data_IF_304190174398
#
_entry.id   IF_304190174398
#
_cell.length_a   1.000
_cell.length_b   1.000
_cell.length_c   1.000
_cell.angle_alpha   90.00
_cell.angle_beta   90.00
_cell.angle_gamma   90.00
#
_symmetry.space_group_name_H-M   'P 1'
#
loop_
_entity.id
_entity.type
_entity.pdbx_description
1 polymer ?
#
# COMPACT_ATOMS: atom_id res chain seq x y z
N UNK A 1 -18.41 1.92 19.66
CA UNK A 1 -17.96 3.37 19.06
C UNK A 1 -17.68 4.30 20.46
N UNK A 2 -17.06 3.18 21.57
CA UNK A 2 -16.16 3.94 22.61
C UNK A 2 -14.97 3.53 23.26
N UNK A 3 -13.91 3.10 22.11
CA UNK A 3 -12.63 1.88 22.52
C UNK A 3 -11.41 3.71 22.19
N UNK A 4 -11.59 5.13 21.54
CA UNK A 4 -10.53 5.61 21.10
C UNK A 4 -10.32 6.91 21.88
N UNK A 5 -10.96 6.99 23.17
CA UNK A 5 -10.89 8.29 24.41
C UNK A 5 -10.19 7.37 25.90
N UNK A 6 -9.03 6.91 25.73
CA UNK A 6 -8.61 6.78 27.07
C UNK A 6 -7.66 8.30 27.03
N UNK A 7 -8.00 8.30 28.41
CA UNK A 7 -7.25 10.10 28.65
C UNK A 7 -6.12 9.72 28.85
N UNK A 8 -5.31 10.72 28.54
CA UNK A 8 -3.74 10.48 28.64
C UNK A 8 -3.43 11.51 29.43
N UNK A 9 -4.70 12.27 30.88
CA UNK A 9 -4.47 12.96 31.72
C UNK A 9 -3.00 12.63 32.55
N UNK A 10 -2.70 11.12 32.88
CA UNK A 10 -1.41 10.69 33.73
C UNK A 10 -0.07 10.57 33.32
N UNK A 11 0.48 11.41 32.45
CA UNK A 11 1.73 11.11 32.24
C UNK A 11 2.27 12.28 33.33
N UNK A 12 2.39 12.05 34.70
CA UNK A 12 3.41 12.49 35.60
C UNK A 12 4.95 12.73 35.10
N UNK A 13 5.56 13.09 34.97
CA UNK A 13 7.27 13.52 34.99
C UNK A 13 8.00 12.20 34.80
N UNK A 14 7.38 11.12 34.11
CA UNK A 14 8.65 10.20 33.82
C UNK A 14 9.22 11.06 32.48
N UNK A 15 10.66 11.04 32.21
CA UNK A 15 11.46 11.01 30.94
C UNK A 15 10.54 10.29 30.08
N UNK A 16 10.42 10.86 29.01
CA UNK A 16 9.00 10.43 27.97
C UNK A 16 9.78 9.98 27.37
N UNK A 17 10.56 8.55 27.12
CA UNK A 17 11.75 7.62 26.83
C UNK A 17 10.82 7.77 25.04
N UNK A 18 11.43 7.78 24.59
CA UNK A 18 11.07 7.74 22.87
C UNK A 18 10.92 6.01 22.30
N UNK A 19 10.27 5.69 21.55
CA UNK A 19 10.01 4.21 21.67
C UNK A 19 10.82 3.94 20.03
N UNK A 20 11.63 3.26 19.86
CA UNK A 20 12.35 2.51 19.50
C UNK A 20 11.30 1.33 18.37
N UNK A 21 10.88 1.31 17.07
CA UNK A 21 10.12 -0.13 16.89
C UNK A 21 10.75 -0.39 15.37
N UNK A 22 11.43 -1.38 15.64
CA UNK A 22 12.03 -2.07 14.38
C UNK A 22 11.22 -3.02 14.00
N UNK A 23 11.12 -3.71 12.37
CA UNK A 23 10.70 -4.90 11.67
C UNK A 23 10.01 -5.92 12.43
N UNK A 24 10.39 -5.96 13.09
CA UNK A 24 10.16 -7.57 14.28
C UNK A 24 8.49 -7.12 14.56
N UNK A 25 9.16 -5.89 15.60
CA UNK A 25 7.82 -5.21 16.30
C UNK A 25 6.42 -5.07 15.27
N UNK A 26 7.23 -4.10 14.47
CA UNK A 26 5.74 -3.47 14.07
C UNK A 26 5.15 -4.69 12.90
N UNK A 27 6.19 -6.07 12.38
CA UNK A 27 5.34 -7.19 12.35
C UNK A 27 4.37 -8.05 13.20
N UNK A 28 4.52 -7.64 14.32
CA UNK A 28 4.01 -8.22 15.43
C UNK A 28 2.39 -7.51 15.30
N UNK A 29 2.27 -6.51 14.84
CA UNK A 29 0.83 -5.89 14.74
C UNK A 29 -0.02 -6.47 13.90
N UNK A 30 -1.26 -6.65 14.16
CA UNK A 30 -1.98 -7.38 13.66
C UNK A 30 -2.54 -6.50 12.38
N UNK A 31 -2.23 -7.21 11.29
CA UNK A 31 -3.38 -6.70 10.14
C UNK A 31 -4.69 -5.87 10.10
N UNK A 32 -5.74 -6.38 11.22
CA UNK A 32 -6.87 -5.52 11.14
C UNK A 32 -7.05 -4.22 11.64
N UNK A 33 -5.72 -4.12 12.28
CA UNK A 33 -5.39 -2.78 13.27
C UNK A 33 -4.50 -1.78 11.97
N UNK A 34 -3.89 -2.56 10.90
CA UNK A 34 -3.25 -1.42 10.37
C UNK A 34 -4.31 -1.16 8.93
N UNK A 35 -5.01 -2.17 8.82
CA UNK A 35 -5.98 -2.22 7.62
C UNK A 35 -7.42 -1.11 8.29
N UNK A 36 -8.11 -0.58 9.36
CA UNK A 36 -8.50 0.38 10.19
C UNK A 36 -7.70 1.23 10.12
N UNK A 37 -6.39 1.54 10.54
CA UNK A 37 -5.73 2.75 10.21
C UNK A 37 -5.55 3.37 8.94
N UNK A 38 -5.88 2.44 7.67
CA UNK A 38 -5.89 3.25 6.53
C UNK A 38 -7.46 3.19 5.88
N UNK A 39 -8.25 2.75 6.68
CA UNK A 39 -9.68 3.06 6.74
C UNK A 39 -9.87 4.66 7.28
N UNK A 40 -8.98 4.66 8.50
CA UNK A 40 -9.21 6.06 8.95
C UNK A 40 -8.15 6.98 8.40
N UNK A 41 -7.59 6.98 7.69
CA UNK A 41 -6.63 7.75 6.83
C UNK A 41 -8.05 8.06 5.56
N UNK A 42 -8.07 7.53 4.96
CA UNK A 42 -9.57 7.88 3.55
C UNK A 42 -10.60 8.38 4.71
N UNK A 43 -11.40 8.40 5.68
CA UNK A 43 -12.21 8.90 6.27
C UNK A 43 -11.71 10.67 6.62
N UNK A 44 -10.37 10.75 7.42
CA UNK A 44 -9.62 11.88 7.54
C UNK A 44 -9.59 12.65 5.84
N UNK A 45 -9.31 12.17 4.90
CA UNK A 45 -9.43 13.01 3.54
C UNK A 45 -10.84 13.33 3.15
N UNK A 46 -11.39 12.27 3.28
CA UNK A 46 -13.51 12.92 3.06
C UNK A 46 -13.72 14.08 3.98
N UNK A 47 -13.24 14.14 5.79
CA UNK A 47 -13.50 15.10 6.62
C UNK A 47 -12.51 16.51 6.37
N UNK A 48 -11.60 16.17 5.47
CA UNK A 48 -10.48 17.41 5.56
C UNK A 48 -9.88 17.78 6.95
N UNK A 49 -9.64 16.53 7.36
CA UNK A 49 -9.02 16.60 8.97
C UNK A 49 -7.44 16.47 9.27
N UNK A 50 -6.49 16.69 8.01
CA UNK A 50 -5.25 16.59 7.77
C UNK A 50 -4.76 17.84 7.49
N UNK A 51 -3.40 18.13 7.20
CA UNK A 51 -2.54 18.82 7.05
C UNK A 51 -1.15 17.45 6.17
N UNK A 52 -0.88 17.78 4.64
CA UNK A 52 -0.22 17.06 4.44
C UNK A 52 0.12 17.83 2.92
N UNK A 53 1.10 18.48 2.76
CA UNK A 53 2.21 19.14 1.79
C UNK A 53 2.73 17.76 0.58
N UNK A 54 2.33 18.34 -0.48
CA UNK A 54 3.60 17.53 -1.40
C UNK A 54 4.53 16.96 -0.69
N UNK A 55 5.21 15.45 -1.36
CA UNK A 55 6.00 14.86 -0.60
C UNK A 55 7.63 16.01 -1.22
N UNK A 56 8.30 16.04 -0.96
CA UNK A 56 9.59 16.94 -1.25
C UNK A 56 10.77 15.47 -1.49
N UNK A 57 10.79 16.41 -3.27
CA UNK A 57 12.22 15.47 -3.05
C UNK A 57 13.25 15.89 -3.43
N UNK A 58 14.37 15.63 -2.91
CA UNK A 58 15.82 15.77 -2.84
C UNK A 58 16.53 14.93 -3.49
N UNK A 59 17.55 15.35 -4.90
CA UNK A 59 17.60 14.43 -5.54
C UNK A 59 19.45 15.06 -5.44
N UNK A 60 20.43 13.94 -5.33
CA UNK A 60 21.86 14.06 -5.66
C UNK A 60 22.21 12.74 -6.83
N UNK A 61 22.51 13.11 -7.73
CA UNK A 61 22.70 12.50 -9.11
C UNK A 61 21.51 11.25 -9.53
N UNK A 62 21.67 10.43 -9.14
CA UNK A 62 20.92 8.79 -9.10
C UNK A 62 19.87 8.89 -7.67
N UNK A 63 20.58 9.11 -6.57
CA UNK A 63 20.41 9.16 -5.51
C UNK A 63 19.24 10.09 -5.07
N UNK A 64 18.09 9.41 -4.32
CA UNK A 64 17.00 10.50 -4.15
C UNK A 64 16.97 10.38 -2.66
N UNK A 65 16.70 11.56 -1.78
CA UNK A 65 15.94 11.53 -0.74
C UNK A 65 14.39 12.21 -0.61
N UNK A 66 13.22 11.51 -0.06
CA UNK A 66 12.12 11.87 0.05
C UNK A 66 11.89 12.02 1.47
N UNK A 67 10.61 13.32 1.41
CA UNK A 67 10.69 13.69 2.61
C UNK A 67 8.72 13.91 2.87
N UNK A 68 8.37 13.48 3.56
CA UNK A 68 6.85 12.76 3.60
C UNK A 68 5.91 13.24 5.05
N UNK A 69 6.21 14.69 5.47
CA UNK A 69 5.54 15.07 6.28
C UNK A 69 3.80 15.16 6.05
N UNK A 70 3.18 14.73 7.36
CA UNK A 70 1.95 14.55 7.83
C UNK A 70 1.24 14.75 8.91
N UNK A 71 0.11 15.66 9.30
CA UNK A 71 -0.20 16.30 10.67
C UNK A 71 -2.02 15.82 10.47
N UNK A 72 -1.96 15.31 11.50
CA UNK A 72 -3.60 14.75 12.24
C UNK A 72 -3.66 16.02 13.43
N UNK A 73 -5.25 15.55 14.08
CA UNK A 73 -5.41 16.25 15.39
C UNK A 73 -4.64 15.85 16.49
N UNK A 74 -3.83 14.51 16.65
CA UNK A 74 -3.58 14.13 17.95
C UNK A 74 -1.80 13.63 17.57
N UNK A 75 -1.16 13.65 16.31
CA UNK A 75 -0.22 13.05 15.74
C UNK A 75 0.60 13.89 14.29
N UNK A 76 1.66 14.21 14.63
CA UNK A 76 2.25 14.42 13.45
C UNK A 76 3.47 13.37 13.27
N UNK A 77 3.88 13.56 11.89
CA UNK A 77 4.82 12.37 11.81
C UNK A 77 5.65 12.82 9.90
N UNK A 78 6.97 12.19 9.90
CA UNK A 78 7.69 12.27 8.75
C UNK A 78 8.27 11.17 8.52
N UNK A 79 7.98 10.70 7.14
CA UNK A 79 8.91 9.64 6.74
C UNK A 79 10.02 9.73 5.70
N UNK A 80 11.50 9.96 6.05
CA UNK A 80 12.18 9.93 5.40
C UNK A 80 12.70 8.92 4.89
N UNK A 81 13.25 8.55 3.27
CA UNK A 81 12.75 7.46 2.72
C UNK A 81 13.98 7.65 1.77
N UNK A 82 15.22 7.52 1.51
CA UNK A 82 16.28 7.32 0.70
C UNK A 82 16.27 6.25 -0.08
N UNK A 83 16.33 6.10 -1.46
CA UNK A 83 16.20 5.40 -3.17
C UNK A 83 17.49 5.46 -3.67
N UNK A 84 18.14 4.72 -3.20
CA UNK A 84 20.08 4.47 -3.90
C UNK A 84 20.06 3.21 -4.42
N UNK A 85 19.86 3.52 -5.99
CA UNK A 85 20.17 2.29 -6.85
C UNK A 85 20.53 1.48 -7.02
N UNK A 86 22.10 1.96 -6.47
CA UNK A 86 23.28 1.29 -6.42
C UNK A 86 23.73 1.16 -4.96
N UNK A 87 23.07 1.03 -3.84
CA UNK A 87 23.33 0.54 -2.65
C UNK A 87 23.21 -1.13 -2.31
N UNK A 88 22.67 -1.61 -3.51
CA UNK A 88 23.06 -2.89 -3.36
C UNK A 88 23.94 -3.62 -3.67
N UNK A 89 25.04 -2.81 -4.08
CA UNK A 89 26.59 -3.14 -4.33
C UNK A 89 27.20 -3.09 -2.89
N UNK A 90 26.87 -2.12 -2.06
CA UNK A 90 27.24 -2.21 -0.39
C UNK A 90 26.60 -3.20 0.24
N UNK A 91 25.65 -4.54 -0.31
CA UNK A 91 24.90 -4.63 0.52
C UNK A 91 23.46 -4.56 1.30
N UNK A 92 23.18 -2.99 1.01
CA UNK A 92 21.80 -2.49 1.70
C UNK A 92 20.70 -2.31 0.26
N UNK A 93 19.70 -2.88 1.06
CA UNK A 93 18.53 -2.32 0.16
C UNK A 93 18.80 -0.69 -0.72
N UNK A 94 17.91 -1.28 -1.78
CA UNK A 94 17.89 0.77 -2.85
C UNK A 94 16.78 1.16 -2.02
N UNK A 95 16.02 0.69 -1.45
CA UNK A 95 14.75 1.85 -0.95
C UNK A 95 15.24 1.60 0.82
N UNK A 96 15.63 2.84 1.58
CA UNK A 96 15.55 2.45 3.26
C UNK A 96 14.63 4.06 3.38
N UNK A 97 14.33 3.93 4.70
CA UNK A 97 13.17 4.84 5.58
C UNK A 97 13.06 4.53 6.91
N UNK A 98 13.22 5.43 7.43
CA UNK A 98 12.68 6.08 8.87
C UNK A 98 11.66 6.78 9.33
N UNK A 99 10.67 6.59 9.82
CA UNK A 99 9.51 7.04 10.37
C UNK A 99 9.55 7.60 11.77
N UNK A 100 9.55 8.95 11.87
CA UNK A 100 9.31 9.75 12.89
C UNK A 100 7.72 10.05 13.25
N UNK A 101 7.45 9.44 14.35
CA UNK A 101 5.98 9.74 15.04
C UNK A 101 5.93 10.59 16.22
N UNK A 102 5.43 11.83 16.19
CA UNK A 102 5.81 12.97 17.04
C UNK A 102 4.31 13.64 17.85
N UNK A 103 3.99 14.09 18.77
CA UNK A 103 2.53 14.69 19.28
C UNK A 103 2.23 16.09 19.08
N UNK A 104 1.56 15.88 18.32
CA UNK A 104 0.91 17.62 17.67
C UNK A 104 0.84 18.55 18.55
N UNK A 105 0.27 18.60 19.95
CA UNK A 105 -0.20 19.62 20.63
C UNK A 105 1.38 19.73 21.56
N UNK A 106 2.42 18.95 22.30
CA UNK A 106 3.55 19.51 22.60
C UNK A 106 4.86 19.38 21.70
N UNK A 107 4.41 18.78 20.28
CA UNK A 107 5.53 18.45 19.25
C UNK A 107 7.09 17.44 19.57
N UNK A 108 6.50 16.79 21.16
CA UNK A 108 7.42 15.90 21.42
C UNK A 108 7.84 14.85 20.26
N UNK A 109 8.53 14.43 20.26
CA UNK A 109 9.31 12.67 19.65
C UNK A 109 8.54 11.80 20.21
N UNK A 110 7.82 10.76 20.04
CA UNK A 110 7.48 9.99 20.47
C UNK A 110 7.57 8.44 19.80
N UNK A 111 8.24 8.24 19.01
CA UNK A 111 8.64 6.82 18.53
C UNK A 111 9.28 7.07 16.98
N UNK A 112 10.45 6.46 17.00
CA UNK A 112 11.20 6.16 15.79
C UNK A 112 10.73 4.60 15.19
N UNK A 113 10.44 4.23 14.07
CA UNK A 113 9.91 2.83 13.22
C UNK A 113 10.74 2.91 12.13
N UNK A 114 10.65 1.50 11.95
CA UNK A 114 11.10 1.46 10.59
C UNK A 114 10.68 1.48 9.46
N UNK A 115 11.00 2.60 8.61
CA UNK A 115 9.82 3.01 7.82
C UNK A 115 9.60 2.11 6.49
N UNK A 116 10.84 1.39 6.18
CA UNK A 116 10.40 0.34 5.03
C UNK A 116 9.00 -0.60 5.50
N UNK A 117 9.39 -1.17 6.73
CA UNK A 117 8.30 -2.02 7.11
C UNK A 117 6.56 -0.89 7.29
N UNK A 118 7.16 0.23 7.93
CA UNK A 118 5.85 0.79 8.04
C UNK A 118 4.82 0.83 6.30
N UNK A 119 5.97 1.53 5.37
CA UNK A 119 5.45 1.34 4.06
C UNK A 119 5.14 -0.02 3.72
N UNK A 120 5.67 -1.24 4.09
CA UNK A 120 5.03 -2.74 3.64
C UNK A 120 4.05 -3.08 4.11
N UNK A 121 3.33 -2.89 5.27
CA UNK A 121 2.03 -3.12 5.91
C UNK A 121 1.09 -1.76 5.52
N UNK A 122 1.24 -0.55 4.92
CA UNK A 122 0.21 0.71 5.18
C UNK A 122 0.21 0.08 3.70
N UNK A 123 1.19 -0.36 2.68
CA UNK A 123 0.69 -0.34 1.18
C UNK A 123 -0.01 -1.96 1.08
N UNK A 124 0.50 -2.75 1.74
CA UNK A 124 -0.25 -4.14 1.60
C UNK A 124 -1.76 -3.87 2.05
N UNK A 125 -1.62 -2.67 2.92
CA UNK A 125 -3.95 -2.46 3.58
C UNK A 125 -3.98 -1.63 2.66
N UNK A 126 -3.79 -1.14 2.03
CA UNK A 126 -4.36 -0.15 0.90
C UNK A 126 -4.79 -0.73 -0.33
N UNK A 127 -3.87 -1.62 -0.58
CA UNK A 127 -4.40 -3.20 -1.70
C UNK A 127 -5.41 -3.93 -1.27
N UNK A 128 -5.33 -4.55 0.12
CA UNK A 128 -6.34 -4.87 0.50
C UNK A 128 -7.15 -4.57 0.88
N UNK A 129 -7.56 -3.49 1.15
CA UNK A 129 -9.26 -2.55 1.26
C UNK A 129 -9.40 -2.47 0.14
N UNK A 130 -8.82 -2.03 -1.09
CA UNK A 130 -9.17 -1.85 -2.72
C UNK A 130 -9.79 -3.72 -2.69
N UNK A 131 -9.13 -4.45 -2.46
CA UNK A 131 -9.99 -6.10 -2.93
C UNK A 131 -11.23 -5.92 -2.07
N UNK A 132 -10.99 -5.33 -0.71
CA UNK A 132 -12.24 -5.88 -0.01
C UNK A 132 -13.78 -4.59 -0.48
N UNK A 133 -13.53 -3.92 -1.01
CA UNK A 133 -14.19 -3.04 -1.09
C UNK A 133 -14.76 -3.06 -3.36
N UNK A 134 -13.80 -3.29 -3.47
CA UNK A 134 -13.73 -3.41 -4.83
C UNK A 134 -14.31 -4.82 -5.40
N UNK A 135 -13.91 -6.02 -5.18
CA UNK A 135 -14.39 -7.59 -5.09
C UNK A 135 -15.30 -8.24 -4.81
N UNK A 136 -16.26 -9.33 -5.16
CA UNK A 136 -17.24 -9.21 -4.60
C UNK A 136 -16.52 -10.48 -3.59
N UNK A 137 -17.51 -11.18 -2.26
CA UNK A 137 -16.71 -12.05 -1.21
C UNK A 137 -16.82 -12.95 -1.86
N UNK A 138 -17.19 -13.42 -3.08
CA UNK A 138 -17.52 -15.01 -3.72
C UNK A 138 -16.32 -15.15 -4.80
N UNK A 139 -15.10 -14.52 -5.12
CA UNK A 139 -14.26 -14.32 -5.73
C UNK A 139 -12.83 -15.57 -5.25
N UNK A 140 -12.69 -16.64 -6.26
CA UNK A 140 -11.45 -17.79 -5.14
C UNK A 140 -10.42 -17.41 -5.70
N UNK A 141 -10.09 -17.01 -7.16
CA UNK A 141 -8.67 -16.83 -7.86
C UNK A 141 -8.34 -15.33 -7.53
N UNK A 142 -6.68 -15.20 -7.64
CA UNK A 142 -6.12 -13.90 -7.86
C UNK A 142 -4.98 -14.15 -7.89
N UNK A 143 -4.55 -12.71 -8.88
CA UNK A 143 -3.18 -13.02 -9.27
C UNK A 143 -2.33 -11.88 -8.70
N UNK A 144 -0.95 -12.00 -8.25
CA UNK A 144 0.02 -10.79 -7.74
C UNK A 144 1.29 -11.09 -8.58
N UNK A 145 1.70 -9.82 -9.26
CA UNK A 145 2.35 -8.98 -10.30
C UNK A 145 3.84 -8.81 -9.54
N UNK A 146 4.75 -9.55 -9.48
CA UNK A 146 5.92 -9.22 -8.14
C UNK A 146 6.07 -10.04 -7.37
N UNK A 147 7.00 -10.34 -7.20
CA UNK A 147 7.20 -11.24 -5.79
C UNK A 147 8.22 -10.36 -4.80
N UNK A 148 8.36 -9.16 -4.89
CA UNK A 148 9.18 -8.28 -3.97
C UNK A 148 8.40 -8.05 -2.76
N UNK A 149 8.74 -7.13 -1.79
CA UNK A 149 8.43 -6.49 -0.70
C UNK A 149 7.19 -6.27 -0.58
N UNK A 150 6.79 -5.74 -1.45
CA UNK A 150 5.09 -5.43 -1.70
C UNK A 150 3.88 -6.10 -2.34
N UNK A 151 5.20 -7.30 -3.37
CA UNK A 151 3.71 -8.10 -3.47
C UNK A 151 3.36 -8.83 -2.65
N UNK A 152 4.80 -9.58 -1.85
CA UNK A 152 4.01 -10.18 -0.74
C UNK A 152 3.46 -9.68 0.47
N UNK A 153 3.41 -8.18 0.48
CA UNK A 153 2.47 -7.65 1.49
C UNK A 153 1.19 -7.59 0.55
N UNK A 154 1.24 -7.67 0.03
CA UNK A 154 -0.11 -7.59 -1.12
C UNK A 154 -1.34 -8.81 -0.91
N UNK A 155 -0.17 -10.14 -1.65
CA UNK A 155 -0.56 -11.18 -1.19
C UNK A 155 -1.69 -11.59 0.35
N UNK A 156 -0.47 -11.11 1.22
CA UNK A 156 -1.23 -11.12 2.72
C UNK A 156 -2.75 -10.29 3.17
N UNK A 157 -2.11 -9.23 2.39
CA UNK A 157 -3.75 -8.23 3.09
C UNK A 157 -4.99 -8.83 1.84
N UNK A 158 -4.71 -9.20 0.57
CA UNK A 158 -5.75 -9.94 -0.30
C UNK A 158 -6.17 -11.51 0.55
N UNK A 159 -5.56 -12.38 1.12
CA UNK A 159 -5.87 -13.79 1.53
C UNK A 159 -6.29 -13.13 2.83
N UNK A 160 -5.81 -11.92 3.70
CA UNK A 160 -6.98 -11.24 4.77
C UNK A 160 -8.11 -11.25 4.37
N UNK A 161 -8.52 -10.39 3.24
CA UNK A 161 -9.93 -10.16 2.84
C UNK A 161 -10.83 -11.07 2.33
N UNK A 162 -10.29 -12.00 1.64
CA UNK A 162 -11.29 -12.86 0.77
C UNK A 162 -10.67 -14.38 0.89
N UNK A 163 -11.57 -15.48 0.73
CA UNK A 163 -11.21 -17.16 0.83
C UNK A 163 -10.81 -16.97 -0.86
N UNK A 164 -9.60 -16.75 -1.19
CA UNK A 164 -8.99 -17.31 -2.08
C UNK A 164 -8.17 -19.23 -2.58
N UNK A 165 -8.56 -19.54 -3.22
CA UNK A 165 -8.69 -20.81 -3.62
C UNK A 165 -7.55 -21.36 -4.34
N UNK A 166 -7.17 -20.03 -5.32
CA UNK A 166 -5.83 -20.47 -5.64
C UNK A 166 -5.11 -19.00 -6.45
N UNK A 167 -3.87 -19.23 -5.88
CA UNK A 167 -3.31 -17.63 -5.82
C UNK A 167 -1.80 -17.75 -7.47
N UNK A 168 -2.14 -16.69 -8.57
CA UNK A 168 -1.17 -17.14 -9.62
C UNK A 168 -0.40 -16.03 -8.93
N UNK A 169 1.33 -15.83 -8.89
CA UNK A 169 2.43 -15.30 -8.85
C UNK A 169 3.27 -15.07 -9.70
N UNK A 170 3.31 -14.19 -10.23
CA UNK A 170 4.23 -13.66 -11.51
C UNK A 170 5.31 -13.03 -11.38
N UNK A 171 6.60 -13.19 -11.43
CA UNK A 171 7.92 -12.49 -11.27
C UNK A 171 8.95 -12.53 -12.46
N UNK A 172 9.13 -11.90 -12.96
CA UNK A 172 10.50 -11.84 -14.36
C UNK A 172 12.17 -13.01 -13.51
N UNK A 173 12.00 -12.73 -12.41
CA UNK A 173 12.77 -13.78 -11.66
C UNK A 173 11.67 -15.23 -10.87
N UNK A 174 11.53 -16.39 -11.58
CA UNK A 174 10.84 -17.41 -11.25
C UNK A 174 11.41 -17.88 -9.32
N UNK A 175 12.91 -17.82 -9.51
CA UNK A 175 13.49 -17.70 -7.72
C UNK A 175 12.32 -17.26 -7.01
N UNK A 176 12.42 -15.75 -7.14
CA UNK A 176 11.50 -15.00 -6.59
C UNK A 176 10.35 -14.84 -6.13
N UNK A 177 9.71 -15.73 -7.41
CA UNK A 177 7.81 -16.25 -7.88
C UNK A 177 7.79 -17.37 -6.58
N UNK A 178 8.40 -18.29 -6.81
CA UNK A 178 8.78 -19.22 -5.98
C UNK A 178 9.37 -19.17 -4.24
N UNK A 179 10.20 -17.95 -4.18
CA UNK A 179 10.57 -17.74 -2.91
C UNK A 179 9.39 -17.35 -2.05
N UNK A 180 8.68 -16.68 -2.92
CA UNK A 180 7.59 -15.71 -2.33
C UNK A 180 6.47 -16.83 -1.72
N UNK A 181 6.07 -17.72 -2.89
CA UNK A 181 5.54 -18.99 -2.60
C UNK A 181 5.55 -19.75 -1.45
N UNK A 182 6.79 -19.94 -1.30
CA UNK A 182 7.07 -20.81 0.24
C UNK A 182 7.36 -20.27 1.16
N UNK A 183 7.37 -18.30 1.54
CA UNK A 183 6.76 -17.79 2.32
C UNK A 183 5.67 -18.01 2.46
N UNK A 184 4.91 -17.55 1.48
CA UNK A 184 3.16 -17.85 1.92
C UNK A 184 2.66 -18.93 2.45
N UNK A 185 2.70 -20.22 1.64
CA UNK A 185 2.91 -21.96 2.41
C UNK A 185 2.71 -22.26 3.54
N UNK A 186 3.58 -21.17 4.71
CA UNK A 186 4.04 -21.32 6.09
C UNK A 186 2.94 -20.78 6.70
N UNK A 187 2.02 -19.68 5.96
CA UNK A 187 1.51 -18.92 6.54
C UNK A 187 -0.43 -19.14 6.39
N UNK A 188 0.07 -19.59 5.05
CA UNK A 188 -1.61 -20.04 4.36
C UNK A 188 -1.42 -21.63 3.67
N UNK A 189 -1.79 -22.18 4.53
CA UNK A 189 -1.15 -24.21 3.83
C UNK A 189 -2.35 -24.57 2.68
N UNK A 190 -3.53 -24.01 3.30
CA UNK A 190 -4.69 -24.71 2.48
C UNK A 190 -5.22 -24.00 1.10
N UNK A 191 -3.88 -23.20 0.32
CA UNK A 191 -4.00 -22.50 -0.65
C UNK A 191 -2.99 -22.97 -2.05
N UNK A 192 -4.19 -22.89 -2.73
CA UNK A 192 -3.39 -23.70 -4.16
C UNK A 192 -2.39 -22.77 -4.48
N UNK A 193 -1.20 -22.38 -4.94
CA UNK A 193 -0.10 -21.59 -5.37
C UNK A 193 0.62 -21.65 -6.57
N UNK A 194 0.15 -21.18 -7.42
CA UNK A 194 0.87 -21.13 -9.08
C UNK A 194 1.62 -20.33 -9.66
N UNK A 195 2.82 -20.50 -9.81
CA UNK A 195 4.30 -20.21 -10.34
C UNK A 195 3.41 -19.89 -11.74
N UNK A 196 3.08 -18.63 -11.97
CA UNK A 196 2.66 -18.09 -13.71
C UNK A 196 4.29 -17.93 -14.53
N UNK A 197 4.11 -18.85 -15.40
CA UNK A 197 4.79 -18.73 -16.26
C UNK A 197 4.55 -17.79 -17.44
N UNK A 198 3.57 -16.61 -17.72
CA UNK A 198 3.58 -15.44 -17.90
C UNK A 198 2.97 -14.40 -17.33
N UNK A 199 2.89 -13.02 -17.59
CA UNK A 199 1.63 -12.08 -17.25
C UNK A 199 0.42 -12.54 -17.81
N UNK A 200 0.77 -12.29 -18.97
CA UNK A 200 -1.16 -13.37 -19.64
C UNK A 200 -1.87 -14.64 -18.51
N UNK A 201 -0.99 -15.55 -18.92
CA UNK A 201 -1.58 -16.81 -18.20
C UNK A 201 -1.86 -16.47 -16.53
N UNK A 202 -1.24 -15.23 -15.99
CA UNK A 202 -1.94 -14.66 -14.85
C UNK A 202 -3.20 -14.17 -14.32
N UNK A 203 -3.21 -13.57 -15.97
CA UNK A 203 -4.29 -12.45 -16.07
C UNK A 203 -5.55 -13.34 -16.51
N UNK A 204 -5.39 -14.85 -16.97
CA UNK A 204 -6.37 -15.18 -17.43
C UNK A 204 -7.35 -16.05 -16.81
N UNK A 205 -6.44 -16.67 -15.50
CA UNK A 205 -6.41 -17.50 -14.19
C UNK A 205 -7.13 -16.54 -13.56
N UNK A 206 -6.92 -15.44 -13.03
CA UNK A 206 -7.46 -14.88 -11.87
C UNK A 206 -8.73 -13.48 -11.97
N UNK A 207 -9.34 -13.56 -11.21
CA UNK A 207 -10.55 -12.47 -10.97
C UNK A 207 -9.91 -10.93 -10.38
N UNK A 208 -8.87 -10.99 -9.61
CA UNK A 208 -8.28 -9.68 -9.03
C UNK A 208 -7.02 -10.10 -9.28
N UNK A 209 -6.24 -8.93 -9.43
CA UNK A 209 -4.81 -9.08 -10.58
C UNK A 209 -4.57 -7.45 -9.52
N UNK A 210 -3.53 -7.97 -8.67
CA UNK A 210 -2.45 -6.68 -7.96
C UNK A 210 -0.75 -6.71 -8.38
N UNK A 211 -0.51 -6.07 -9.46
CA UNK A 211 1.05 -5.37 -9.23
C UNK A 211 1.63 -4.82 -8.53
N UNK A 212 2.80 -5.13 -8.45
CA UNK A 212 3.72 -4.38 -7.42
C UNK A 212 4.66 -4.58 -7.54
N UNK A 213 5.35 -4.17 -9.20
CA UNK A 213 6.84 -4.51 -9.53
C UNK A 213 7.09 -2.44 -10.34
N UNK A 214 8.31 -2.58 -10.12
CA UNK A 214 8.67 -1.54 -10.59
C UNK A 214 9.29 -1.37 -12.67
N UNK A 215 8.05 -1.58 -13.09
CA UNK A 215 8.31 -2.22 -14.68
C UNK A 215 7.46 -0.48 -15.08
N UNK A 216 8.51 -0.18 -16.45
CA UNK A 216 8.65 1.12 -16.89
C UNK A 216 7.53 1.06 -18.33
N UNK A 217 7.38 -0.45 -18.93
CA UNK A 217 6.54 -0.53 -19.39
C UNK A 217 5.08 -1.23 -18.88
N UNK A 218 4.17 -1.63 -19.60
CA UNK A 218 3.30 -2.31 -19.42
C UNK A 218 3.16 -4.39 -19.37
N UNK A 219 2.94 -4.68 -18.48
CA UNK A 219 3.45 -6.43 -18.08
C UNK A 219 3.24 -7.69 -19.08
N UNK A 220 1.92 -7.00 -19.81
CA UNK A 220 1.52 -7.82 -20.41
C UNK A 220 0.52 -7.16 -21.62
N UNK A 221 1.01 -7.86 -22.90
CA UNK A 221 -0.20 -7.58 -24.27
C UNK A 221 -1.79 -8.30 -23.67
N UNK A 222 -2.83 -7.64 -23.81
CA UNK A 222 -4.22 -8.45 -23.78
C UNK A 222 -5.31 -8.22 -24.79
N UNK A 223 -5.86 -8.76 -25.16
CA UNK A 223 -7.57 -8.70 -25.68
C UNK A 223 -8.52 -8.32 -24.63
N UNK A 224 -9.67 -7.68 -24.93
CA UNK A 224 -10.88 -6.99 -23.58
C UNK A 224 -11.44 -8.22 -23.16
N UNK A 225 -11.24 -9.59 -23.53
CA UNK A 225 -11.94 -10.73 -23.47
C UNK A 225 -11.36 -11.29 -22.40
N UNK A 226 -9.92 -10.67 -22.14
CA UNK A 226 -9.50 -11.65 -20.87
C UNK A 226 -9.30 -10.22 -19.94
N UNK A 227 -9.65 -9.33 -20.37
CA UNK A 227 -10.01 -8.35 -19.06
C UNK A 227 -11.17 -8.28 -18.52
N UNK A 228 -12.32 -8.20 -19.22
CA UNK A 228 -13.49 -7.82 -18.84
C UNK A 228 -14.10 -8.30 -17.54
N UNK A 229 -14.72 -7.81 -16.75
CA UNK A 229 -15.57 -8.55 -15.23
C UNK A 229 -14.35 -8.71 -14.28
N UNK A 230 -13.26 -8.33 -14.47
CA UNK A 230 -11.71 -8.34 -13.10
C UNK A 230 -11.46 -7.02 -12.44
N UNK A 231 -10.86 -6.74 -11.56
CA UNK A 231 -10.36 -5.95 -10.80
C UNK A 231 -8.46 -6.05 -11.14
N UNK A 232 -8.42 -5.18 -11.24
CA UNK A 232 -7.48 -4.60 -11.57
C UNK A 232 -6.47 -3.38 -10.46
N UNK A 233 -5.61 -3.90 -9.67
CA UNK A 233 -4.65 -3.10 -8.67
C UNK A 233 -3.45 -2.81 -8.78
N UNK A 234 -3.06 -1.14 -9.39
CA UNK A 234 -1.58 -1.43 -9.28
C UNK A 234 -1.21 -0.34 -8.35
N UNK A 235 -0.64 -1.20 -7.77
CA UNK A 235 0.87 -0.60 -6.47
C UNK A 235 2.17 -0.38 -7.00
N UNK A 236 2.59 -0.81 -7.80
CA UNK A 236 4.09 -0.20 -7.93
C UNK A 236 4.60 1.27 -8.87
N UNK A 237 3.66 1.32 -9.64
CA UNK A 237 3.80 2.44 -10.92
C UNK A 237 3.53 3.63 -9.63
N UNK A 238 4.52 4.32 -9.48
CA UNK A 238 4.44 5.69 -8.86
C UNK A 238 5.60 6.81 -9.13
N UNK A 239 5.71 6.67 -10.68
CA UNK A 239 6.54 7.69 -11.68
C UNK A 239 5.68 7.44 -12.66
N UNK A 240 5.98 8.89 -13.45
CA UNK A 240 4.88 9.04 -14.50
C UNK A 240 5.82 8.58 -15.92
N UNK A 241 6.97 7.55 -15.57
CA UNK A 241 7.67 6.92 -16.57
C UNK A 241 7.59 5.39 -16.26
N UNK A 242 7.11 5.07 -15.14
CA UNK A 242 6.74 3.66 -14.81
C UNK A 242 5.09 3.45 -15.17
N UNK A 243 5.09 1.92 -15.61
CA UNK A 243 3.58 1.64 -15.69
C UNK A 243 3.62 0.24 -15.74
N UNK A 244 2.47 -0.40 -15.51
CA UNK A 244 2.35 -1.51 -15.31
C UNK A 244 1.10 -2.55 -15.72
N UNK A 245 0.29 -1.63 -16.31
CA UNK A 245 -1.02 -2.56 -17.09
C UNK A 245 -1.45 -1.54 -18.38
N UNK A 246 -1.28 -2.36 -19.32
CA UNK A 246 -1.45 -1.92 -20.91
C UNK A 246 -2.90 -0.77 -20.70
N UNK A 247 -3.28 0.13 -21.93
CA UNK A 247 -4.33 1.13 -21.72
C UNK A 247 -5.56 0.54 -21.97
N UNK A 248 -5.62 -0.96 -22.79
CA UNK A 248 -6.65 -1.66 -22.38
C UNK A 248 -7.24 -1.94 -21.51
N UNK A 249 -6.63 -2.20 -20.46
CA UNK A 249 -6.80 -2.62 -18.88
C UNK A 249 -8.03 -1.34 -18.23
N UNK A 250 -7.40 -0.09 -18.83
CA UNK A 250 -8.12 1.14 -18.26
C UNK A 250 -9.04 1.42 -19.40
N UNK A 251 -8.72 1.56 -20.11
CA UNK A 251 -10.16 2.12 -21.15
C UNK A 251 -11.08 0.91 -21.06
N UNK A 252 -11.05 -0.51 -20.87
CA UNK A 252 -12.14 -1.56 -20.23
C UNK A 252 -12.47 -1.12 -19.19
N UNK A 253 -11.92 -0.43 -18.32
CA UNK A 253 -12.58 -0.17 -17.06
C UNK A 253 -14.18 0.50 -17.31
N UNK A 254 -15.12 0.07 -16.22
CA UNK A 254 -16.18 0.26 -15.59
C UNK A 254 -16.51 1.87 -14.48
N UNK A 255 -15.38 1.45 -14.09
CA UNK A 255 -15.00 2.35 -12.90
C UNK A 255 -13.50 2.06 -12.53
N UNK A 256 -12.59 3.78 -12.27
CA UNK A 256 -11.67 4.22 -12.45
C UNK A 256 -11.29 4.58 -10.63
N UNK A 257 -10.79 4.26 -9.88
CA UNK A 257 -10.79 4.46 -8.63
C UNK A 257 -8.83 4.98 -8.72
N UNK A 258 -8.61 6.09 -7.76
CA UNK A 258 -7.07 6.58 -7.57
C UNK A 258 -7.08 6.91 -5.62
N UNK A 259 -6.31 6.37 -5.02
CA UNK A 259 -6.14 6.91 -3.53
C UNK A 259 -6.15 8.22 -3.50
N UNK A 260 -5.94 9.35 -4.31
CA UNK A 260 -6.01 10.76 -4.40
C UNK A 260 -5.67 11.29 -5.84
N UNK A 261 -6.28 12.27 -6.31
CA UNK A 261 -6.24 13.22 -7.54
C UNK A 261 -4.51 13.17 -7.87
N UNK A 262 -4.03 13.23 -7.12
CA UNK A 262 -2.24 13.56 -7.26
C UNK A 262 -2.02 12.08 -7.89
N UNK A 263 -2.35 11.04 -7.98
CA UNK A 263 -2.31 9.79 -8.81
C UNK A 263 -1.86 9.99 -10.34
N UNK A 264 -3.20 10.85 -10.55
CA UNK A 264 -3.01 10.89 -12.46
C UNK A 264 -2.02 11.92 -12.55
N UNK A 265 -0.85 12.88 -11.69
CA UNK A 265 0.30 13.20 -11.76
C UNK A 265 1.69 12.38 -11.85
N UNK A 266 1.30 11.44 -10.60
CA UNK A 266 2.22 10.69 -10.42
C UNK A 266 2.76 9.22 -11.22
N UNK A 267 1.70 8.97 -11.50
CA UNK A 267 1.91 7.51 -12.26
C UNK A 267 1.49 7.16 -13.41
N UNK A 268 2.57 6.60 -14.33
CA UNK A 268 2.42 6.18 -15.90
C UNK A 268 0.67 5.74 -16.26
N UNK A 269 0.17 4.58 -15.29
CA UNK A 269 -0.85 4.04 -15.04
C UNK A 269 -1.98 4.88 -15.02
N UNK A 270 -1.93 6.35 -14.84
CA UNK A 270 -3.36 7.23 -14.75
C UNK A 270 -2.37 8.41 -15.76
N UNK A 271 -1.27 9.08 -15.61
CA UNK A 271 -1.09 10.40 -16.21
C UNK A 271 -0.97 9.77 -17.91
N UNK A 272 -0.28 8.39 -18.56
CA UNK A 272 -0.04 8.29 -20.15
C UNK A 272 -1.41 7.77 -20.32
N UNK A 273 -2.12 6.81 -20.11
CA UNK A 273 -4.23 7.36 -20.44
C UNK A 273 -4.58 8.48 -20.60
N UNK A 274 -4.63 9.29 -20.06
CA UNK A 274 -5.06 10.70 -19.71
C UNK A 274 -4.31 11.91 -20.90
N UNK A 275 -3.49 11.34 -20.91
CA UNK A 275 -2.02 12.20 -21.95
C UNK A 275 -2.59 11.85 -23.46
N UNK A 276 -3.01 10.69 -23.58
CA UNK A 276 -2.89 9.75 -25.15
C UNK A 276 -4.84 9.92 -25.19
N UNK A 277 -5.11 10.70 -24.09
CA UNK A 277 -6.57 10.68 -24.80
C UNK A 277 -7.84 9.29 -24.47
N UNK A 278 -6.75 8.61 -23.63
CA UNK A 278 -8.01 6.97 -23.59
C UNK A 278 -8.55 7.60 -22.63
N UNK A 279 -8.56 8.32 -21.74
CA UNK A 279 -9.85 8.20 -20.42
C UNK A 279 -9.01 10.08 -20.35
N UNK A 280 -10.51 10.40 -19.71
CA UNK A 280 -11.21 11.64 -19.18
C UNK A 280 -10.24 12.03 -17.57
N UNK A 281 -10.09 12.87 -16.94
CA UNK A 281 -10.27 13.16 -15.92
C UNK A 281 -11.41 13.12 -15.11
N UNK A 282 -12.46 13.71 -15.41
CA UNK A 282 -13.73 13.39 -14.86
C UNK A 282 -14.26 11.77 -15.25
N UNK A 283 -14.05 10.66 -15.30
CA UNK A 283 -13.81 9.24 -15.36
C UNK A 283 -13.55 8.93 -13.97
N UNK A 284 -12.34 9.46 -13.44
CA UNK A 284 -11.27 9.00 -12.18
C UNK A 284 -11.91 9.49 -10.93
N UNK A 285 -12.67 8.64 -10.08
CA UNK A 285 -13.08 9.02 -8.81
C UNK A 285 -12.14 9.10 -7.55
N UNK A 286 -12.11 9.38 -6.85
CA UNK A 286 -11.42 9.27 -5.29
C UNK A 286 -12.07 8.16 -4.85
N UNK A 287 -10.83 6.89 -4.76
CA UNK A 287 -11.61 5.98 -3.52
C UNK A 287 -12.26 5.56 -1.91
N UNK A 288 -11.90 6.84 -1.50
CA UNK A 288 -12.15 7.57 -0.02
C UNK A 288 -13.96 7.53 -0.54
N UNK A 289 -14.26 8.23 -1.30
CA UNK A 289 -15.62 8.22 -1.85
C UNK A 289 -16.74 6.60 -1.40
N UNK A 290 -15.80 5.64 -1.65
CA UNK A 290 -16.64 4.32 -1.25
C UNK A 290 -16.41 4.02 0.50
N UNK A 291 -16.19 4.63 1.21
CA UNK A 291 -16.10 4.23 2.36
C UNK A 291 -17.51 4.82 2.82
N UNK A 292 -18.38 3.18 3.98
CA UNK A 292 -19.69 3.44 3.81
C UNK A 292 -20.62 3.25 3.01
N UNK A 293 -20.64 3.28 1.91
CA UNK A 293 -21.25 2.22 0.50
C UNK A 293 -21.23 1.77 0.64
N UNK A 294 -22.30 0.30 0.47
CA UNK A 294 -22.84 -0.92 0.21
C UNK A 294 -22.82 -0.93 -1.06
N UNK A 295 -21.73 -0.49 -1.99
CA UNK A 295 -21.66 -0.51 -3.97
C UNK A 295 -20.85 -2.06 -3.92
N UNK A 296 -21.98 -2.87 -5.05
CA UNK A 296 -21.71 -4.09 -5.42
C UNK A 296 -20.73 -4.15 -6.49
N UNK A 297 -19.89 -4.69 -7.07
CA UNK A 297 -18.84 -4.42 -8.26
C UNK A 297 -19.16 -5.83 -9.04
N UNK A 298 -20.34 -6.68 -9.18
CA UNK A 298 -20.05 -7.84 -9.54
C UNK A 298 -19.46 -7.79 -10.95
N UNK A 299 -19.20 -8.36 -12.19
CA UNK A 299 -19.29 -8.72 -13.12
C UNK A 299 -18.51 -7.13 -14.09
N UNK A 300 -18.05 -6.20 -13.09
CA UNK A 300 -17.48 -4.76 -13.62
C UNK A 300 -15.98 -5.18 -13.67
N UNK A 301 -15.44 -4.37 -14.81
CA UNK A 301 -14.25 -4.18 -14.80
C UNK A 301 -13.82 -2.90 -13.94
N UNK A 302 -12.65 -2.83 -12.93
CA UNK A 302 -12.60 -2.31 -12.12
C UNK A 302 -10.72 -2.27 -12.39
N UNK A 303 -10.62 -0.70 -12.54
CA UNK A 303 -9.02 -0.34 -12.07
C UNK A 303 -9.34 0.46 -11.31
N UNK A 304 -8.11 0.19 -9.93
CA UNK A 304 -7.59 0.76 -8.89
C UNK A 304 -6.39 1.49 -8.77
N UNK A 305 -5.80 2.87 -8.75
CA UNK A 305 -4.89 3.28 -8.58
C UNK A 305 -4.19 3.47 -7.34
N UNK A 306 -3.09 3.25 -6.46
CA UNK A 306 -2.75 3.67 -5.68
C UNK A 306 -0.93 4.13 -5.60
N UNK A 307 -0.79 4.92 -5.21
CA UNK A 307 0.37 5.86 -5.32
C UNK A 307 1.29 5.93 -3.98
N UNK A 308 -0.07 6.08 -3.14
CA UNK A 308 0.64 5.99 -1.38
C UNK A 308 0.68 7.32 -0.92
N UNK A 309 0.13 7.75 0.11
CA UNK A 309 0.35 9.45 0.48
C UNK A 309 0.67 9.12 2.46
N UNK A 310 1.35 10.46 2.71
CA UNK A 310 1.82 10.62 4.02
C UNK A 310 0.86 10.20 5.07
N UNK A 311 -0.83 10.55 4.82
CA UNK A 311 -1.71 10.21 5.68
C UNK A 311 -1.87 8.49 6.06
N UNK A 312 -1.35 8.00 5.28
CA UNK A 312 -1.53 6.63 5.45
C UNK A 312 -0.40 6.24 6.68
N UNK A 313 0.90 6.79 6.22
CA UNK A 313 1.85 6.36 7.19
C UNK A 313 1.66 7.01 8.18
N UNK A 314 1.46 8.33 8.62
CA UNK A 314 1.09 8.57 9.76
C UNK A 314 -0.03 7.91 10.75
N UNK A 315 -1.04 7.26 10.17
CA UNK A 315 -2.62 6.68 10.52
C UNK A 315 -1.92 5.38 10.87
N UNK A 316 -1.25 4.40 10.09
CA UNK A 316 -0.45 3.20 10.55
C UNK A 316 0.85 3.46 11.78
N UNK A 317 1.38 4.43 11.50
CA UNK A 317 2.17 4.26 12.81
C UNK A 317 1.51 5.15 13.91
N UNK A 318 1.09 5.86 13.71
CA UNK A 318 0.08 6.24 15.38
C UNK A 318 -1.00 5.01 15.73
N UNK A 319 -1.44 4.21 15.01
CA UNK A 319 -1.80 2.77 15.67
C UNK A 319 -0.58 1.94 16.15
N UNK A 320 0.17 1.49 15.05
CA UNK A 320 1.60 0.80 15.79
C UNK A 320 2.17 1.10 16.65
N UNK A 321 2.28 2.35 17.15
CA UNK A 321 2.59 3.45 18.40
C UNK A 321 1.34 2.85 20.04
N UNK A 322 0.59 3.02 19.19
CA UNK A 322 -0.49 3.05 20.21
C UNK A 322 -0.60 1.40 20.83
N UNK A 323 -0.63 0.70 19.87
CA UNK A 323 -0.63 -1.21 20.12
C UNK A 323 0.47 -1.48 21.13
N UNK A 324 1.63 -0.73 20.27
CA UNK A 324 3.13 -1.33 20.88
C UNK A 324 3.15 -0.56 22.58
N UNK A 325 2.51 0.34 22.71
CA UNK A 325 2.56 0.72 24.08
C UNK A 325 2.03 -0.21 25.14
N UNK A 326 0.42 -0.28 24.55
CA UNK A 326 -0.14 -0.87 25.47
C UNK A 326 0.92 -2.71 25.36
N UNK A 327 0.89 -3.25 24.56
CA UNK A 327 1.78 -4.96 24.52
C UNK A 327 2.96 -4.52 24.94
N UNK A 328 3.55 -3.93 25.27
CA UNK A 328 5.18 -3.36 25.78
C UNK A 328 5.84 -3.91 24.56
N UNK A 329 6.01 -3.91 23.31
CA UNK A 329 6.55 -4.04 21.95
C UNK A 329 7.46 -2.45 21.65
N UNK A 330 8.79 -2.86 21.15
CA UNK A 330 10.10 -1.91 20.92
C UNK A 330 10.91 -1.83 22.11
N UNK A 331 11.70 -0.66 22.00
CA UNK A 331 12.59 -0.39 22.98
C UNK A 331 12.63 1.02 23.46
N UNK A 332 12.86 1.08 24.73
CA UNK A 332 12.60 2.80 25.11
C UNK A 332 14.16 3.02 24.72
N UNK A 333 14.23 4.27 24.14
CA UNK A 333 15.07 5.43 24.02
C UNK A 333 15.34 6.51 24.65
N UNK A 334 15.81 6.77 26.13
CA UNK A 334 16.33 8.31 26.47
C UNK A 334 16.53 9.00 25.73
N UNK A 335 16.12 10.13 25.81
CA UNK A 335 15.95 11.58 24.38
C UNK A 335 16.06 12.27 25.19
#
# INVERSE_FOLDING_TARGET
MSLWYGDIKNLSNEKVAMLFLNKYAIGKIDQGVIQTAVEKAYQLVLSQLYNMPDRMHVEDRENTLLLMPCFSEKFFATKLVSVFPEARQHGQPAVNGVMVLSDNVSGQPLAIMDGAAITAQRTGAVGGLGVKLLTADSIQTAGIMGAGVQGLSQARYLLFNRNIKTLYIYDLSNKAAMGMINTLKKEFADLEYVAAKTPGQLVSNSKVIIAATTSKTPLFESSPDNILGKTFISIGSFRPDMQEFPHIVIESADDIFVDTMFAAKESGDIANPLKDNVIQKGEIKEFAGLLGKNEIFENRTIFFKSVGMALFDLTVASAVYQLAMEKKLGQKLDF
#
